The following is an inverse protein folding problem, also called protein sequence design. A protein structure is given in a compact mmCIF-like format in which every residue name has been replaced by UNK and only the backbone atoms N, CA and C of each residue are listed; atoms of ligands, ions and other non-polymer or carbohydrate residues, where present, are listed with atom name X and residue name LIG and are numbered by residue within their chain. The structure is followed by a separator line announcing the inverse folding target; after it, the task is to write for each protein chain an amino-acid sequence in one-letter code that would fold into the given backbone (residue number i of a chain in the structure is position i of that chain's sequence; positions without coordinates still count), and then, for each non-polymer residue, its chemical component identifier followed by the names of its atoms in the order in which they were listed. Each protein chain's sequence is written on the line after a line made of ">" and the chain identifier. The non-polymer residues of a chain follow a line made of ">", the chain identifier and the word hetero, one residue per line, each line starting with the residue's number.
data_IF_632091434690
#
_entry.id   IF_632091434690
#
_cell.length_a   1.000
_cell.length_b   1.000
_cell.length_c   1.000
_cell.angle_alpha   90.00
_cell.angle_beta   90.00
_cell.angle_gamma   90.00
#
_symmetry.space_group_name_H-M   'P 1'
#
loop_
_entity.id
_entity.type
_entity.pdbx_description
1 polymer ?
#
# COMPACT_ATOMS: atom_id res chain seq x y z
N UNK A 1 -10.75 -5.69 -11.62
CA UNK A 1 -11.12 -6.10 -10.21
C UNK A 1 -10.78 -4.12 -9.66
N UNK A 2 -11.45 -3.70 -8.58
CA UNK A 2 -11.03 -2.21 -8.39
C UNK A 2 -10.59 -2.27 -7.46
N UNK A 3 -9.59 -1.15 -7.11
CA UNK A 3 -8.53 -1.46 -6.10
C UNK A 3 -9.25 -1.12 -4.97
N UNK A 4 -10.17 -0.93 -4.40
CA UNK A 4 -11.12 -1.48 -3.15
C UNK A 4 -11.63 -2.93 -3.08
N UNK A 5 -11.75 -3.38 -4.17
CA UNK A 5 -11.82 -5.17 -3.95
C UNK A 5 -10.80 -5.65 -3.63
N UNK A 6 -9.35 -4.80 -4.40
CA UNK A 6 -7.67 -5.47 -3.91
C UNK A 6 -7.25 -5.34 -2.55
N UNK A 7 -7.58 -4.27 -2.13
CA UNK A 7 -7.29 -3.90 -1.09
C UNK A 7 -8.19 -4.75 0.70
N UNK A 8 -9.73 -5.31 0.25
CA UNK A 8 -10.55 -5.98 0.66
C UNK A 8 -9.86 -7.25 0.77
N UNK A 9 -9.17 -7.88 -1.09
CA UNK A 9 -8.55 -8.97 -0.48
C UNK A 9 -7.37 -9.43 0.20
N UNK A 10 -6.65 -8.04 -0.27
CA UNK A 10 -5.35 -8.28 1.02
C UNK A 10 -5.53 -8.18 2.29
N UNK A 11 -6.60 -7.39 2.70
CA UNK A 11 -7.07 -7.96 4.28
C UNK A 11 -7.44 -9.46 4.64
N UNK A 12 -8.03 -10.39 3.75
CA UNK A 12 -8.21 -11.60 3.66
C UNK A 12 -6.39 -12.31 4.18
N UNK A 13 -5.47 -11.98 2.73
CA UNK A 13 -4.57 -12.67 2.71
C UNK A 13 -2.94 -12.43 3.55
N UNK A 14 -3.51 -11.33 4.73
CA UNK A 14 -2.79 -11.28 5.27
C UNK A 14 -3.42 -10.46 6.40
N UNK A 15 -2.48 -10.86 8.01
CA UNK A 15 -2.98 -10.92 9.16
C UNK A 15 -2.37 -10.46 10.23
N UNK A 16 -1.68 -8.91 10.40
CA UNK A 16 -2.27 -8.06 10.74
C UNK A 16 -1.91 -7.77 8.84
N UNK A 17 -2.02 -7.05 8.08
CA UNK A 17 -2.35 -6.32 6.91
C UNK A 17 -1.28 -5.58 7.18
N UNK A 18 0.15 -5.23 6.69
CA UNK A 18 0.97 -4.11 6.86
C UNK A 18 0.50 -3.47 5.91
N UNK A 19 0.34 -1.78 6.15
CA UNK A 19 0.17 -0.93 5.09
C UNK A 19 1.22 0.15 5.48
N UNK A 20 1.95 0.38 4.06
CA UNK A 20 2.73 1.22 4.51
C UNK A 20 3.08 2.72 3.96
N UNK A 21 3.50 3.85 4.65
CA UNK A 21 3.30 5.31 4.46
C UNK A 21 4.35 5.23 3.44
N UNK A 22 3.89 6.07 2.03
CA UNK A 22 4.58 6.11 0.94
C UNK A 22 5.24 8.05 0.85
N UNK A 23 5.83 8.93 0.28
CA UNK A 23 5.67 10.20 0.36
C UNK A 23 5.49 10.34 -1.30
N UNK A 24 6.02 9.52 -2.33
CA UNK A 24 6.30 10.16 -3.80
C UNK A 24 6.09 8.31 -4.52
N UNK A 25 5.98 8.14 -5.84
CA UNK A 25 6.25 7.32 -6.92
C UNK A 25 6.85 5.61 -6.64
N UNK A 26 8.33 6.54 -6.61
CA UNK A 26 9.53 5.82 -6.57
C UNK A 26 9.82 5.28 -4.88
N UNK A 27 8.86 5.39 -3.64
CA UNK A 27 8.64 4.70 -2.18
C UNK A 27 7.59 3.53 -3.00
N UNK A 28 6.53 4.32 -3.43
CA UNK A 28 5.53 2.92 -3.91
C UNK A 28 6.05 2.27 -4.73
N UNK A 29 7.04 1.99 -5.44
CA UNK A 29 7.60 0.91 -6.34
C UNK A 29 8.48 -0.16 -5.20
N UNK A 30 9.47 0.74 -4.60
CA UNK A 30 9.87 0.16 -3.66
C UNK A 30 9.20 -0.76 -2.69
N UNK A 31 7.99 -0.66 -2.19
CA UNK A 31 6.79 -1.03 -1.78
C UNK A 31 6.88 -2.58 -2.04
N UNK A 32 6.35 -1.92 -3.52
CA UNK A 32 5.59 -3.32 -4.43
C UNK A 32 6.72 -4.37 -4.15
N UNK A 33 8.52 -3.77 -5.22
CA UNK A 33 8.68 -4.63 -5.12
C UNK A 33 9.29 -5.96 -4.01
N UNK A 34 9.45 -5.17 -3.20
CA UNK A 34 9.94 -5.95 -1.41
C UNK A 34 7.99 -6.88 -1.31
N UNK A 35 7.15 -6.69 -1.67
CA UNK A 35 6.24 -7.18 -1.19
C UNK A 35 5.11 -7.11 -0.55
N UNK A 36 5.10 -5.61 -0.25
CA UNK A 36 4.16 -5.05 0.52
C UNK A 36 3.00 -5.07 -0.39
N UNK A 37 1.57 -5.76 0.27
CA UNK A 37 0.11 -5.38 -0.83
C UNK A 37 -0.74 -3.99 -0.68
N UNK A 38 -0.36 -3.42 0.76
CA UNK A 38 -1.25 -1.98 0.24
C UNK A 38 -0.47 -1.04 0.74
N UNK A 39 0.19 -0.06 0.29
CA UNK A 39 0.29 1.31 0.53
C UNK A 39 -0.53 2.74 1.21
N UNK A 40 0.14 3.65 1.39
CA UNK A 40 -0.98 4.44 2.39
C UNK A 40 -0.11 5.69 1.77
N UNK A 41 -0.83 6.50 1.04
CA UNK A 41 0.16 8.23 0.69
C UNK A 41 -0.50 8.92 1.85
N UNK A 42 0.80 9.42 2.25
CA UNK A 42 1.05 10.30 3.54
C UNK A 42 1.07 11.49 2.80
N UNK A 43 -0.29 12.45 3.49
CA UNK A 43 -0.87 14.35 3.02
C UNK A 43 0.61 14.80 3.48
N UNK A 44 1.69 14.37 4.69
CA UNK A 44 2.93 15.26 5.28
C UNK A 44 3.69 15.13 3.87
N UNK A 45 3.69 14.08 2.78
CA UNK A 45 4.52 14.19 1.89
C UNK A 45 4.20 14.79 0.52
N UNK A 46 2.97 15.37 0.39
CA UNK A 46 2.36 16.00 -0.67
C UNK A 46 2.14 17.43 -0.18
N UNK A 47 1.51 17.99 1.06
CA UNK A 47 1.55 19.53 1.54
C UNK A 47 2.98 20.17 1.43
#
# INVERSE_FOLDING_TARGET
>A
MSPGKRFHAALTQEHPLQIVGVINAYCAMLAEHVGFRALYVSGAGVA
#
